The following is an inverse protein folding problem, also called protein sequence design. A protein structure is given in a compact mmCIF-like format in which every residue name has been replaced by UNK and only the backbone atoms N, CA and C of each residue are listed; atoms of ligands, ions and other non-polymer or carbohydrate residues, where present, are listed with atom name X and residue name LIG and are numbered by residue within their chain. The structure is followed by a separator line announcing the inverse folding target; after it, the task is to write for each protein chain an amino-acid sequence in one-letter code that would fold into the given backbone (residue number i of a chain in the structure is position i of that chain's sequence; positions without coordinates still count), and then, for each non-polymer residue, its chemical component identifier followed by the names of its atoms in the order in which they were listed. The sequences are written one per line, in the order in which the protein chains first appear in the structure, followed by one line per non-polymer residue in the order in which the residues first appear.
data_IF_260736738757
#
_entry.id   IF_260736738757
#
_cell.length_a   1.000
_cell.length_b   1.000
_cell.length_c   1.000
_cell.angle_alpha   90.00
_cell.angle_beta   90.00
_cell.angle_gamma   90.00
#
_symmetry.space_group_name_H-M   'P 1'
#
loop_
_entity.id
_entity.type
_entity.pdbx_description
1 polymer ?
#
# COMPACT_ATOMS: atom_id res chain seq x y z
N UNK A 1 -21.66 1.04 46.45
CA UNK A 1 -20.98 1.71 46.07
C UNK A 1 -21.31 2.04 44.39
N UNK A 2 -21.94 2.96 43.81
CA UNK A 2 -22.20 3.18 42.73
C UNK A 2 -21.23 3.26 42.23
N UNK A 3 -20.77 2.94 41.24
CA UNK A 3 -19.59 3.48 40.16
C UNK A 3 -20.19 3.53 39.30
N UNK A 4 -20.50 4.83 38.31
CA UNK A 4 -20.81 5.24 37.12
C UNK A 4 -19.69 5.50 36.35
N UNK A 5 -20.31 4.66 35.25
CA UNK A 5 -19.36 4.15 33.81
C UNK A 5 -19.20 5.53 33.54
N UNK A 6 -18.04 6.28 33.87
CA UNK A 6 -17.29 6.83 32.71
C UNK A 6 -16.93 6.73 31.60
N UNK A 7 -18.02 6.72 30.38
CA UNK A 7 -17.56 6.24 29.10
C UNK A 7 -16.57 7.42 28.46
N UNK A 8 -15.48 7.92 28.85
CA UNK A 8 -14.18 8.45 27.59
C UNK A 8 -14.57 7.97 27.00
N UNK A 9 -14.52 9.06 25.97
CA UNK A 9 -14.57 8.81 24.44
C UNK A 9 -13.21 8.39 23.80
N UNK A 10 -12.87 6.55 23.51
CA UNK A 10 -11.79 6.15 23.22
C UNK A 10 -11.43 6.63 21.57
N UNK A 11 -11.12 7.19 21.31
CA UNK A 11 -10.14 7.57 20.12
C UNK A 11 -9.32 6.37 19.33
N UNK A 12 -10.36 5.64 18.64
CA UNK A 12 -9.55 4.73 18.32
C UNK A 12 -8.01 5.22 17.40
N UNK A 13 -7.20 4.48 17.99
CA UNK A 13 -5.88 4.46 17.30
C UNK A 13 -5.79 3.52 15.57
N UNK A 14 -6.78 4.29 14.83
CA UNK A 14 -6.93 3.85 13.84
C UNK A 14 -5.41 3.42 13.11
N UNK A 15 -4.74 2.01 12.74
CA UNK A 15 -3.59 1.96 12.76
C UNK A 15 -4.09 1.39 10.89
N UNK A 16 -3.45 2.67 10.00
CA UNK A 16 -3.88 2.71 8.50
C UNK A 16 -2.77 1.86 7.90
N UNK A 17 -3.20 0.88 7.04
CA UNK A 17 -2.58 0.29 5.93
C UNK A 17 -2.80 0.48 4.39
N UNK A 18 -2.05 1.00 3.40
CA UNK A 18 -3.07 0.71 2.02
C UNK A 18 -1.82 -0.51 1.14
N UNK A 19 -2.59 -0.97 0.94
CA UNK A 19 -2.10 -2.07 -0.13
C UNK A 19 -2.66 -1.61 -2.04
N UNK A 20 -1.85 -1.34 -2.67
CA UNK A 20 -1.88 -1.07 -3.64
C UNK A 20 -1.92 -2.43 -4.45
N UNK A 21 -3.11 -2.58 -5.71
CA UNK A 21 -3.11 -3.68 -6.28
C UNK A 21 -3.31 -3.08 -7.91
N UNK A 22 -2.69 -4.03 -8.74
CA UNK A 22 -2.79 -3.64 -10.24
C UNK A 22 -2.52 -5.04 -11.24
N UNK A 23 -3.80 -5.32 -12.06
CA UNK A 23 -3.85 -6.39 -12.61
C UNK A 23 -4.59 -6.23 -14.03
N UNK A 24 -4.29 -7.03 -14.81
CA UNK A 24 -4.50 -6.77 -16.63
C UNK A 24 -6.59 -6.80 -16.10
N UNK A 25 -7.11 -6.76 -17.48
CA UNK A 25 -8.80 -6.49 -17.38
C UNK A 25 -9.16 -8.23 -17.24
N UNK A 26 -8.23 -9.44 -17.50
CA UNK A 26 -9.26 -10.62 -17.37
C UNK A 26 -8.78 -11.17 -15.86
N UNK A 27 -7.51 -10.27 -14.98
CA UNK A 27 -7.41 -10.57 -13.83
C UNK A 27 -6.24 -11.89 -13.99
N UNK A 28 -5.77 -12.04 -15.09
CA UNK A 28 -4.72 -13.33 -15.54
C UNK A 28 -3.43 -13.04 -14.59
N UNK A 29 -3.16 -11.50 -14.91
CA UNK A 29 -1.67 -11.01 -14.34
C UNK A 29 -2.05 -10.10 -13.43
N UNK A 30 -1.21 -10.59 -12.34
CA UNK A 30 -0.82 -9.66 -11.03
C UNK A 30 0.21 -8.95 -11.38
N UNK A 31 0.37 -7.88 -11.11
CA UNK A 31 1.65 -6.98 -9.97
C UNK A 31 1.80 -7.25 -8.79
N UNK A 32 2.85 -7.02 -8.89
CA UNK A 32 3.61 -7.10 -7.23
C UNK A 32 2.74 -5.99 -6.72
N UNK A 33 2.38 -6.64 -5.49
CA UNK A 33 1.65 -5.53 -5.03
C UNK A 33 2.48 -4.61 -4.24
N UNK A 34 1.95 -3.38 -4.21
CA UNK A 34 2.58 -2.47 -2.82
C UNK A 34 2.07 -2.02 -1.63
N UNK A 35 2.95 -2.45 -0.72
CA UNK A 35 2.46 -2.41 0.66
C UNK A 35 3.02 -1.64 1.32
N UNK A 36 2.16 0.04 1.75
CA UNK A 36 2.71 1.04 2.64
C UNK A 36 1.70 0.84 3.83
N UNK A 37 3.00 0.74 4.87
CA UNK A 37 2.78 1.10 6.43
C UNK A 37 3.28 2.18 6.55
N UNK A 38 3.18 2.38 8.22
CA UNK A 38 3.16 3.91 9.26
C UNK A 38 5.18 3.78 9.34
N UNK A 39 5.53 2.46 9.73
CA UNK A 39 6.85 2.32 10.29
C UNK A 39 7.73 1.54 9.13
N UNK A 40 9.08 1.89 9.06
CA UNK A 40 9.54 1.07 8.19
C UNK A 40 9.75 -0.17 8.86
N UNK A 41 9.69 -0.68 10.03
CA UNK A 41 10.17 -1.79 10.11
C UNK A 41 8.86 -2.04 12.01
N UNK A 42 7.28 -2.49 10.94
CA UNK A 42 6.44 -2.66 12.41
C UNK A 42 6.81 -3.72 12.79
N UNK A 43 6.61 -3.84 14.42
CA UNK A 43 6.51 -4.99 15.35
C UNK A 43 6.08 -6.31 14.71
N UNK A 44 4.57 -6.27 13.94
CA UNK A 44 3.98 -7.38 13.62
C UNK A 44 4.63 -7.92 12.34
N UNK A 45 5.47 -7.37 11.56
CA UNK A 45 6.12 -8.11 10.49
C UNK A 45 7.89 -8.32 10.90
N UNK A 46 7.80 -8.27 12.37
CA UNK A 46 9.30 -8.84 12.58
C UNK A 46 9.72 -10.52 12.22
N UNK A 47 10.70 -10.46 11.85
CA UNK A 47 10.90 -11.72 11.33
C UNK A 47 10.15 -12.34 9.77
N UNK A 48 9.68 -11.51 9.23
CA UNK A 48 8.74 -11.68 7.69
C UNK A 48 9.74 -11.34 6.84
N UNK A 49 10.10 -11.90 5.64
CA UNK A 49 10.69 -11.15 4.57
C UNK A 49 9.51 -10.55 3.45
N UNK A 50 9.30 -9.36 4.29
CA UNK A 50 8.08 -8.80 4.02
C UNK A 50 8.67 -8.50 2.21
N UNK A 51 9.94 -8.20 1.42
CA UNK A 51 9.85 -8.07 0.21
C UNK A 51 10.00 -9.11 -0.89
N UNK A 52 9.59 -10.27 -0.45
CA UNK A 52 9.24 -11.08 -1.48
C UNK A 52 7.53 -11.19 -1.66
N UNK A 53 7.05 -10.80 -0.62
CA UNK A 53 5.41 -10.87 -1.03
C UNK A 53 5.12 -9.55 -1.70
N UNK A 54 5.78 -8.41 -1.26
CA UNK A 54 5.35 -6.77 -1.33
C UNK A 54 6.47 -6.04 -2.09
N UNK A 55 6.08 -5.20 -2.71
CA UNK A 55 7.24 -3.82 -2.93
C UNK A 55 6.87 -3.16 -1.29
N UNK A 56 7.66 -3.01 -0.83
CA UNK A 56 7.46 -2.38 0.72
C UNK A 56 7.90 -1.35 1.02
N UNK A 57 6.66 0.07 1.49
CA UNK A 57 6.72 1.42 1.36
C UNK A 57 6.63 1.91 2.76
N UNK A 58 7.22 3.08 3.01
CA UNK A 58 6.50 3.38 4.49
C UNK A 58 6.47 5.33 4.25
N UNK A 59 5.50 5.85 4.90
CA UNK A 59 4.83 7.09 5.23
C UNK A 59 4.55 7.11 6.63
N UNK A 60 4.70 8.07 7.51
CA UNK A 60 3.86 8.78 8.66
C UNK A 60 2.16 8.43 8.56
N UNK A 61 1.61 8.66 7.35
CA UNK A 61 0.37 9.04 7.21
C UNK A 61 -0.32 7.86 6.50
N UNK A 62 0.72 6.41 6.17
CA UNK A 62 0.65 5.28 5.83
C UNK A 62 -0.68 5.13 4.31
N UNK A 63 -0.22 6.31 3.49
CA UNK A 63 -1.30 6.46 2.06
C UNK A 63 -0.19 6.64 1.59
N UNK A 64 -1.29 6.30 0.24
CA UNK A 64 -0.37 6.48 -1.23
C UNK A 64 -0.28 7.96 -1.42
N UNK A 65 1.07 8.33 -2.13
CA UNK A 65 1.32 9.31 -2.23
C UNK A 65 1.43 9.51 -3.77
N UNK A 66 1.22 11.18 -4.31
CA UNK A 66 2.02 11.15 -5.72
C UNK A 66 3.38 10.59 -6.03
N UNK A 67 4.43 10.56 -4.91
CA UNK A 67 5.88 10.21 -4.76
C UNK A 67 6.04 8.87 -5.13
N UNK A 68 4.92 7.94 -4.25
CA UNK A 68 5.21 6.41 -4.28
C UNK A 68 4.66 6.33 -5.78
N UNK A 69 3.43 6.61 -6.11
CA UNK A 69 3.05 6.36 -7.32
C UNK A 69 3.81 6.71 -8.58
N UNK A 70 3.95 7.89 -8.33
CA UNK A 70 4.98 7.93 -9.99
C UNK A 70 6.47 6.92 -9.72
N UNK A 71 7.12 6.50 -8.62
CA UNK A 71 8.24 6.06 -8.43
C UNK A 71 7.35 4.36 -9.04
N UNK A 72 6.47 4.15 -8.64
CA UNK A 72 6.11 2.72 -9.23
C UNK A 72 6.05 2.59 -10.72
N UNK A 73 5.07 3.77 -10.79
CA UNK A 73 4.86 3.63 -12.41
C UNK A 73 5.76 3.39 -13.11
N UNK A 74 6.71 4.20 -12.95
CA UNK A 74 8.00 4.94 -13.57
C UNK A 74 8.73 3.10 -13.67
N UNK A 75 8.78 2.65 -12.72
CA UNK A 75 9.30 1.12 -12.66
C UNK A 75 8.78 0.08 -13.54
N UNK A 76 7.42 0.19 -13.42
CA UNK A 76 6.55 -0.16 -14.56
C UNK A 76 6.26 -0.06 -15.52
N UNK A 77 6.69 1.43 -16.46
CA UNK A 77 6.68 1.48 -17.83
C UNK A 77 8.87 1.31 -17.85
N UNK A 78 9.53 1.05 -17.60
CA UNK A 78 10.37 0.51 -17.40
C UNK A 78 9.90 -1.39 -17.67
N UNK A 79 9.58 -1.93 -16.99
CA UNK A 79 9.58 -2.85 -17.27
C UNK A 79 8.25 -3.44 -18.54
N UNK A 80 7.46 -2.78 -18.53
CA UNK A 80 6.70 -2.91 -20.06
C UNK A 80 7.64 -2.74 -21.21
N UNK A 81 8.50 -1.49 -21.35
CA UNK A 81 9.52 -1.41 -22.42
C UNK A 81 10.34 -2.12 -22.75
N UNK A 82 10.83 -2.93 -21.34
CA UNK A 82 11.57 -3.93 -21.69
C UNK A 82 11.20 -5.41 -22.46
N UNK A 83 10.04 -5.56 -22.13
CA UNK A 83 8.74 -6.61 -22.62
C UNK A 83 8.38 -6.41 -24.02
N UNK A 84 8.50 -5.27 -24.59
CA UNK A 84 7.87 -4.44 -25.52
C UNK A 84 6.62 -4.64 -26.19
N UNK A 85 5.98 -3.73 -24.80
CA UNK A 85 4.35 -4.32 -24.45
C UNK A 85 4.18 -3.01 -24.26
N UNK A 86 3.20 -2.74 -24.80
CA UNK A 86 2.14 -0.99 -24.55
C UNK A 86 1.34 -1.51 -23.56
N UNK A 87 0.89 -0.47 -22.80
CA UNK A 87 -0.33 -0.90 -21.97
C UNK A 87 -1.31 0.29 -21.88
N UNK A 88 -2.82 0.33 -21.87
CA UNK A 88 -3.22 1.05 -20.75
C UNK A 88 -3.68 1.00 -19.51
N UNK A 89 -2.91 2.22 -18.83
CA UNK A 89 -3.40 1.73 -17.15
C UNK A 89 -5.35 2.72 -16.98
N UNK A 90 -6.09 2.11 -15.92
CA UNK A 90 -7.41 2.61 -15.75
C UNK A 90 -6.67 2.86 -14.34
N UNK A 91 -6.46 4.30 -13.89
CA UNK A 91 -6.41 4.65 -12.24
C UNK A 91 -7.82 5.43 -11.88
N UNK A 92 -8.24 5.05 -10.58
CA UNK A 92 -8.95 5.82 -9.91
C UNK A 92 -8.73 7.30 -9.85
N UNK A 93 -9.61 7.73 -9.26
CA UNK A 93 -9.46 9.38 -9.18
C UNK A 93 -9.12 9.68 -7.68
N UNK A 94 -7.46 9.29 -7.43
CA UNK A 94 -6.51 9.68 -6.20
C UNK A 94 -7.24 11.13 -5.62
N UNK A 95 -7.49 11.49 -4.70
CA UNK A 95 -7.35 13.11 -4.45
C UNK A 95 -6.01 13.54 -4.14
#
# INVERSE_FOLDING_TARGET
MNCQKLRNAWKDFKDRRTLQLCSNMNGCEKLKPVFIHKYANPRPLKGVNVSLYFDYKFNSSAWMTRILLNEWLKDLYEQMISQDRQILMILDNVP
#
